data_IF_944555111062
#
_entry.id   IF_944555111062
#
_cell.length_a   1.000
_cell.length_b   1.000
_cell.length_c   1.000
_cell.angle_alpha   90.00
_cell.angle_beta   90.00
_cell.angle_gamma   90.00
#
_symmetry.space_group_name_H-M   'P 1'
#
loop_
_entity.id
_entity.type
_entity.pdbx_description
1 polymer ?
#
# COMPACT_ATOMS: atom_id res chain seq x y z
N UNK A 1 12.24 -7.10 -8.03
CA UNK A 1 11.02 -7.42 -6.37
C UNK A 1 10.57 -5.94 -6.06
N UNK A 2 8.98 -6.33 -4.99
CA UNK A 2 9.15 -5.37 -4.06
C UNK A 2 7.77 -6.04 -3.29
N UNK A 3 8.40 -5.52 -1.94
CA UNK A 3 7.23 -6.12 -1.06
C UNK A 3 7.37 -5.07 0.14
N UNK A 4 6.58 -5.29 1.37
CA UNK A 4 6.64 -4.61 2.67
C UNK A 4 7.67 -4.05 3.40
N UNK A 5 8.80 -5.12 3.20
CA UNK A 5 9.97 -5.38 3.84
C UNK A 5 10.77 -4.75 3.28
N UNK A 6 12.13 -4.46 4.03
CA UNK A 6 12.93 -3.44 3.64
C UNK A 6 14.13 -4.17 2.70
N UNK A 7 13.94 -3.52 1.56
CA UNK A 7 14.70 -4.59 0.17
C UNK A 7 16.24 -5.15 0.75
N UNK A 8 16.28 -6.17 0.39
CA UNK A 8 17.20 -6.98 0.88
C UNK A 8 18.01 -7.76 -0.33
N UNK A 9 17.57 -7.43 -1.65
CA UNK A 9 18.46 -8.41 -2.95
C UNK A 9 18.68 -6.60 -3.58
N UNK A 10 19.45 -6.83 -4.79
CA UNK A 10 19.72 -6.20 -6.06
C UNK A 10 18.40 -5.95 -6.76
N UNK A 11 18.03 -4.46 -6.90
CA UNK A 11 17.24 -3.63 -7.58
C UNK A 11 15.65 -4.36 -7.16
N UNK A 12 15.55 -4.18 -5.78
CA UNK A 12 14.48 -4.82 -4.82
C UNK A 12 13.80 -3.25 -4.45
N UNK A 13 12.18 -3.02 -4.52
CA UNK A 13 11.70 -2.20 -4.21
C UNK A 13 11.55 -2.72 -2.33
N UNK A 14 11.10 -1.93 -1.58
CA UNK A 14 10.31 -2.15 -0.47
C UNK A 14 10.16 -1.01 0.93
N UNK A 15 9.70 -1.01 2.18
CA UNK A 15 9.38 -0.17 3.29
C UNK A 15 10.65 -0.28 3.75
N UNK A 16 11.23 0.88 4.21
CA UNK A 16 11.99 1.15 5.66
C UNK A 16 11.21 2.50 6.23
N UNK A 17 11.16 1.95 7.74
CA UNK A 17 10.91 2.30 8.97
C UNK A 17 12.12 3.84 9.73
N UNK A 18 12.37 4.65 9.62
CA UNK A 18 13.42 5.53 10.48
C UNK A 18 13.05 6.76 10.62
N UNK A 19 13.21 7.30 11.88
CA UNK A 19 12.96 8.35 12.72
C UNK A 19 11.42 8.30 12.77
N UNK A 20 10.62 7.71 12.93
CA UNK A 20 9.41 7.38 12.73
C UNK A 20 8.13 7.22 11.68
N UNK A 21 9.40 7.99 10.70
CA UNK A 21 8.56 7.28 9.37
C UNK A 21 9.19 6.38 8.28
N UNK A 22 7.65 6.10 7.80
CA UNK A 22 7.79 5.26 6.62
C UNK A 22 8.14 5.47 5.09
N UNK A 23 9.23 4.80 4.32
CA UNK A 23 10.12 5.69 3.20
C UNK A 23 10.23 4.59 2.21
N UNK A 24 9.13 4.98 1.41
CA UNK A 24 9.70 3.58 0.14
C UNK A 24 11.22 3.55 0.01
N UNK A 25 11.50 2.78 -0.25
CA UNK A 25 12.88 2.43 -0.34
C UNK A 25 13.24 1.52 -1.65
N UNK A 26 14.67 1.94 -2.41
CA UNK A 26 15.21 0.84 -3.15
C UNK A 26 16.61 0.52 -2.47
N UNK A 27 17.03 -0.96 -3.06
CA UNK A 27 18.52 -1.70 -2.89
C UNK A 27 19.19 -1.78 -4.25
N UNK A 28 20.37 -0.60 -3.96
CA UNK A 28 21.12 -1.02 -5.06
C UNK A 28 22.01 -1.99 -4.86
N UNK A 29 22.80 -2.35 -6.09
CA UNK A 29 23.94 -3.27 -5.83
C UNK A 29 25.22 -2.57 -5.96
N UNK A 30 25.69 -2.86 -4.93
CA UNK A 30 27.21 -2.03 -4.51
C UNK A 30 28.21 -3.02 -4.77
N UNK A 31 28.29 -4.29 -4.82
CA UNK A 31 29.08 -5.08 -4.71
C UNK A 31 30.14 -5.47 -5.62
N UNK A 32 30.08 -4.62 -6.75
CA UNK A 32 30.96 -4.78 -7.86
C UNK A 32 31.03 -3.98 -9.21
N UNK A 33 32.21 -3.34 -9.57
CA UNK A 33 31.69 -2.52 -10.97
C UNK A 33 31.35 -3.12 -12.44
N UNK A 34 30.25 -2.28 -12.94
CA UNK A 34 29.65 -2.79 -14.23
C UNK A 34 30.28 -4.05 -15.18
N UNK A 35 31.85 -4.13 -15.10
CA UNK A 35 32.13 -5.00 -15.84
C UNK A 35 32.44 -6.69 -15.64
N UNK A 36 32.84 -6.47 -13.86
CA UNK A 36 32.86 -7.97 -13.42
C UNK A 36 31.24 -8.42 -13.15
N UNK A 37 30.39 -7.72 -13.12
CA UNK A 37 29.07 -8.41 -12.92
C UNK A 37 28.41 -9.41 -13.69
N UNK A 38 28.53 -9.48 -14.96
CA UNK A 38 29.04 -10.60 -15.79
C UNK A 38 29.25 -11.92 -15.89
N UNK A 39 30.05 -12.16 -14.50
CA UNK A 39 31.42 -13.56 -14.44
C UNK A 39 31.19 -13.76 -13.07
N UNK A 40 30.63 -12.90 -12.18
CA UNK A 40 30.39 -13.28 -10.83
C UNK A 40 28.83 -13.82 -10.29
N UNK A 41 28.04 -13.57 -11.25
CA UNK A 41 26.26 -14.11 -11.37
C UNK A 41 26.14 -15.58 -11.11
N UNK A 42 27.60 -16.60 -11.55
CA UNK A 42 27.32 -17.82 -11.50
C UNK A 42 28.42 -18.19 -10.40
N UNK A 43 29.21 -17.52 -9.24
CA UNK A 43 29.00 -17.87 -8.15
C UNK A 43 28.69 -18.18 -7.01
N UNK A 44 28.70 -19.54 -6.50
CA UNK A 44 27.12 -20.07 -5.02
C UNK A 44 28.09 -19.82 -4.08
N UNK A 45 27.33 -18.91 -3.47
CA UNK A 45 27.99 -18.14 -2.00
C UNK A 45 27.99 -16.17 -1.63
N UNK A 46 28.17 -16.02 -2.98
CA UNK A 46 28.19 -14.44 -2.92
C UNK A 46 27.22 -13.63 -2.74
N UNK A 47 26.84 -13.41 -1.22
CA UNK A 47 25.76 -12.25 -1.06
C UNK A 47 26.31 -11.18 -1.90
N UNK A 48 25.34 -10.35 -2.36
CA UNK A 48 25.21 -9.50 -3.63
C UNK A 48 25.30 -8.15 -2.18
N UNK A 49 26.11 -7.27 -1.73
CA UNK A 49 26.18 -5.69 -0.93
C UNK A 49 25.25 -5.05 -1.63
N UNK A 50 24.28 -4.56 -0.49
CA UNK A 50 23.06 -3.56 -1.15
C UNK A 50 23.50 -2.18 -0.47
N UNK A 51 23.11 -1.35 -0.92
CA UNK A 51 22.80 -0.29 -0.46
C UNK A 51 21.58 0.43 -0.80
N UNK A 52 20.66 0.69 0.82
CA UNK A 52 19.27 0.91 0.42
C UNK A 52 19.30 2.54 0.72
N UNK A 53 18.30 2.67 -0.66
CA UNK A 53 18.35 4.40 -0.81
C UNK A 53 16.74 4.67 -0.37
N UNK A 54 16.83 5.35 0.68
CA UNK A 54 15.55 6.13 1.19
C UNK A 54 15.02 7.25 -0.27
N UNK A 55 13.88 6.82 -0.90
CA UNK A 55 13.34 7.62 -2.34
C UNK A 55 12.63 9.08 -1.90
N UNK A 56 11.43 8.32 -1.05
CA UNK A 56 10.53 9.46 -0.74
C UNK A 56 9.50 9.13 0.80
N UNK A 57 9.34 10.03 1.75
CA UNK A 57 8.34 9.46 2.58
C UNK A 57 6.76 8.81 2.00
N UNK A 58 6.80 8.02 2.65
CA UNK A 58 4.95 7.17 1.95
C UNK A 58 3.83 8.45 2.20
N UNK A 59 4.45 9.75 3.19
CA UNK A 59 3.10 10.52 3.71
C UNK A 59 3.38 11.62 2.65
N UNK A 60 4.32 11.90 1.53
CA UNK A 60 4.67 12.68 0.38
C UNK A 60 3.88 12.59 -0.66
N UNK A 61 3.09 10.98 -0.59
CA UNK A 61 2.14 10.41 -1.41
C UNK A 61 0.86 11.19 -1.25
N UNK A 62 -0.07 11.42 -1.82
CA UNK A 62 -1.42 11.55 -2.07
C UNK A 62 -2.40 10.91 -1.69
N UNK A 63 -2.21 9.75 -2.23
CA UNK A 63 -2.71 8.17 -1.84
C UNK A 63 -2.72 7.50 -0.98
N UNK A 64 -3.63 7.38 0.05
CA UNK A 64 -3.25 7.00 1.42
C UNK A 64 -3.17 5.58 1.45
N UNK A 65 -2.46 4.93 2.44
CA UNK A 65 -2.59 3.80 3.34
C UNK A 65 -1.98 3.26 2.45
N UNK A 66 -1.35 2.08 3.66
CA UNK A 66 0.42 0.85 3.44
C UNK A 66 -0.44 0.06 1.49
N UNK A 67 -1.76 0.27 1.22
CA UNK A 67 -1.60 -1.10 0.18
C UNK A 67 -1.50 0.11 -1.13
N UNK A 68 -2.02 1.30 -0.90
CA UNK A 68 -1.08 2.38 -2.04
C UNK A 68 0.20 2.68 -1.94
N UNK A 69 1.07 2.53 -0.74
CA UNK A 69 2.47 2.81 -0.71
C UNK A 69 3.16 1.28 -1.85
N UNK A 70 2.52 -0.08 -1.05
CA UNK A 70 2.79 -0.52 -1.91
C UNK A 70 2.12 -0.80 -3.76
N UNK A 71 1.39 -0.51 -3.96
CA UNK A 71 1.18 0.02 -5.19
C UNK A 71 2.03 0.98 -5.73
N UNK A 72 2.73 2.00 -5.03
CA UNK A 72 3.83 2.76 -5.37
C UNK A 72 4.88 2.12 -5.75
N UNK A 73 5.43 1.50 -4.51
CA UNK A 73 6.73 0.45 -4.61
C UNK A 73 6.32 -0.93 -6.40
N UNK A 74 5.34 -1.40 -6.70
CA UNK A 74 4.76 -1.87 -7.81
C UNK A 74 5.13 -1.43 -8.96
N UNK A 75 4.63 0.29 -8.91
CA UNK A 75 4.88 0.72 -10.58
C UNK A 75 6.59 1.39 -10.54
N UNK A 76 7.16 1.79 -9.38
CA UNK A 76 8.33 1.44 -9.28
C UNK A 76 9.43 0.53 -10.04
N UNK A 77 8.88 -0.47 -9.63
CA UNK A 77 9.67 -1.70 -9.62
C UNK A 77 9.40 -2.33 -11.45
N UNK A 78 8.13 -2.18 -11.74
CA UNK A 78 7.70 -2.22 -13.28
C UNK A 78 7.92 -1.16 -14.34
N UNK A 79 8.48 0.30 -13.54
CA UNK A 79 9.07 1.39 -14.60
C UNK A 79 10.45 1.17 -14.55
N UNK A 80 11.22 0.66 -13.87
CA UNK A 80 12.55 0.01 -13.78
C UNK A 80 12.85 -0.63 -14.50
N UNK A 81 12.20 -1.87 -14.48
CA UNK A 81 12.48 -2.84 -15.46
C UNK A 81 12.69 -2.69 -16.91
N UNK A 82 11.58 -1.49 -17.16
CA UNK A 82 11.36 -0.80 -18.44
C UNK A 82 12.40 0.27 -18.58
N UNK A 83 13.14 0.42 -17.84
CA UNK A 83 14.23 1.47 -18.28
C UNK A 83 13.99 2.60 -17.64
N UNK A 84 13.25 3.24 -17.21
CA UNK A 84 12.34 4.14 -16.57
C UNK A 84 13.10 5.18 -15.46
N UNK A 85 13.91 6.09 -15.57
CA UNK A 85 14.36 6.61 -14.56
C UNK A 85 13.90 7.07 -13.31
N UNK A 86 14.77 6.74 -11.99
CA UNK A 86 13.83 6.60 -10.94
C UNK A 86 13.02 8.05 -10.43
N UNK A 87 13.61 9.55 -10.76
CA UNK A 87 13.75 10.95 -10.39
C UNK A 87 11.78 11.72 -11.20
N UNK A 88 11.68 10.90 -12.65
CA UNK A 88 10.73 11.44 -13.00
C UNK A 88 9.40 10.57 -12.40
N UNK A 89 9.81 9.27 -11.86
CA UNK A 89 8.66 8.67 -11.66
C UNK A 89 8.18 8.74 -10.37
N UNK A 90 9.45 8.94 -9.13
CA UNK A 90 8.92 10.19 -8.24
C UNK A 90 8.64 11.24 -8.13
N UNK A 91 8.58 12.00 -8.80
CA UNK A 91 8.19 13.27 -9.14
C UNK A 91 6.07 12.68 -9.70
N UNK A 92 5.98 11.83 -10.53
CA UNK A 92 5.15 11.31 -10.93
C UNK A 92 3.67 10.66 -9.83
N UNK A 93 4.90 10.26 -8.71
CA UNK A 93 3.97 9.23 -7.32
C UNK A 93 3.57 10.27 -6.64
N UNK A 94 4.33 11.45 -6.28
CA UNK A 94 3.87 13.01 -5.89
C UNK A 94 2.63 13.71 -6.11
N UNK A 95 2.62 13.40 -7.53
CA UNK A 95 1.76 14.33 -7.76
C UNK A 95 0.23 13.79 -8.46
N UNK A 96 0.45 11.81 -8.16
CA UNK A 96 -0.96 11.53 -8.34
C UNK A 96 -1.79 11.56 -7.10
N UNK A 97 -3.11 12.00 -7.69
CA UNK A 97 -4.23 12.24 -6.78
C UNK A 97 -4.61 10.76 -6.25
N UNK A 98 -4.03 9.82 -6.88
CA UNK A 98 -5.74 8.42 -6.91
C UNK A 98 -6.88 8.43 -8.21
N UNK A 99 -7.27 7.83 -7.85
CA UNK A 99 -8.39 7.27 -9.17
C UNK A 99 -9.57 7.29 -8.53
N UNK A 100 -10.76 8.04 -9.11
CA UNK A 100 -11.85 8.43 -8.25
C UNK A 100 -12.67 7.53 -7.51
N UNK A 101 -13.17 7.36 -6.73
CA UNK A 101 -13.75 6.19 -5.86
C UNK A 101 -13.08 5.26 -5.53
N UNK A 102 -11.49 5.47 -5.55
CA UNK A 102 -10.54 4.44 -4.94
C UNK A 102 -9.91 4.94 -3.45
N UNK A 103 -10.45 5.16 -2.33
CA UNK A 103 -9.70 5.64 -1.32
C UNK A 103 -9.54 6.97 -1.51
N UNK A 104 -10.72 7.35 -2.22
CA UNK A 104 -10.48 9.23 -2.71
C UNK A 104 -10.79 10.10 -1.34
N UNK A 105 -9.48 10.91 -1.12
CA UNK A 105 -10.08 11.68 -0.22
C UNK A 105 -11.33 12.84 -0.39
N UNK A 106 -12.76 13.06 0.11
CA UNK A 106 -13.27 13.52 -0.47
C UNK A 106 -13.03 15.13 0.19
N UNK A 107 -13.21 15.06 1.72
CA UNK A 107 -12.67 16.71 2.42
C UNK A 107 -12.37 16.22 3.80
N UNK A 108 -12.39 17.33 4.06
CA UNK A 108 -11.35 17.60 5.60
C UNK A 108 -12.54 18.34 6.53
N UNK A 109 -13.22 17.65 7.33
CA UNK A 109 -14.65 18.83 8.08
C UNK A 109 -13.97 18.86 9.46
N UNK A 110 -13.88 19.49 10.18
CA UNK A 110 -13.69 19.14 11.83
C UNK A 110 -12.74 18.59 12.14
N UNK A 111 -11.54 18.22 11.22
CA UNK A 111 -10.17 18.08 11.70
C UNK A 111 -10.76 16.76 11.39
N UNK A 112 -12.26 15.11 11.11
CA UNK A 112 -13.02 14.54 10.50
C UNK A 112 -11.95 14.04 8.84
N UNK A 113 -11.16 13.35 8.27
CA UNK A 113 -11.15 12.96 7.11
C UNK A 113 -12.43 12.19 6.70
N UNK A 114 -12.60 12.69 5.45
CA UNK A 114 -14.10 11.89 4.82
C UNK A 114 -13.50 10.88 3.44
N UNK A 115 -13.79 9.54 3.05
CA UNK A 115 -12.91 9.29 1.89
C UNK A 115 -14.18 8.13 1.57
N UNK A 116 -13.66 8.15 -0.64
CA UNK A 116 -15.03 7.62 -1.20
C UNK A 116 -14.37 6.49 -1.52
N UNK A 117 -14.65 5.09 -1.50
CA UNK A 117 -14.49 4.22 -1.84
C UNK A 117 -15.35 2.67 -2.21
N UNK A 118 -16.64 3.70 -3.02
CA UNK A 118 -17.42 3.10 -3.53
C UNK A 118 -16.79 1.91 -4.68
N UNK A 119 -15.50 2.20 -5.27
CA UNK A 119 -15.26 1.14 -5.91
C UNK A 119 -14.36 -0.56 -5.35
N UNK A 120 -14.92 -0.23 -4.17
CA UNK A 120 -14.09 -1.06 -2.92
C UNK A 120 -15.18 -2.35 -3.52
N UNK A 121 -15.56 -2.83 -4.20
CA UNK A 121 -16.40 -3.75 -4.90
C UNK A 121 -16.09 -5.27 -4.27
N UNK A 122 -15.48 -5.70 -3.71
CA UNK A 122 -15.20 -6.88 -2.87
C UNK A 122 -14.62 -6.47 -1.42
N UNK A 123 -14.77 -7.92 -0.59
CA UNK A 123 -14.26 -7.97 0.66
C UNK A 123 -12.91 -7.66 0.80
N UNK A 124 -11.61 -8.29 -0.11
CA UNK A 124 -10.16 -7.88 -0.12
C UNK A 124 -10.30 -6.51 -0.07
N UNK A 125 -10.68 -5.91 -1.39
CA UNK A 125 -10.47 -4.20 -1.40
C UNK A 125 -10.94 -3.70 0.15
N UNK A 126 -12.21 -3.94 0.58
CA UNK A 126 -12.22 -3.46 1.91
C UNK A 126 -11.66 -3.27 3.14
N UNK A 127 -11.40 -4.81 3.12
CA UNK A 127 -10.14 -4.83 3.91
C UNK A 127 -9.00 -4.13 4.31
N UNK A 128 -8.36 -4.36 3.09
CA UNK A 128 -7.56 -3.18 2.19
C UNK A 128 -7.57 -2.02 2.96
N UNK A 129 -8.11 -1.22 2.42
CA UNK A 129 -8.92 0.21 3.06
C UNK A 129 -9.29 -0.08 4.74
N UNK A 130 -9.41 -0.70 5.03
CA UNK A 130 -9.88 -0.76 6.83
C UNK A 130 -8.23 -0.93 7.81
N UNK A 131 -7.69 -1.56 7.21
CA UNK A 131 -6.12 -1.51 7.36
C UNK A 131 -5.70 -0.60 6.92
N UNK A 132 -5.74 0.04 6.30
CA UNK A 132 -4.72 1.36 5.79
C UNK A 132 -4.72 2.20 6.22
N UNK A 133 -6.17 2.51 6.38
CA UNK A 133 -6.93 4.25 6.67
C UNK A 133 -6.53 3.43 8.54
N UNK A 134 -7.30 2.83 8.89
CA UNK A 134 -6.97 2.87 10.65
C UNK A 134 -5.74 2.53 11.02
N UNK A 135 -4.37 2.52 10.60
CA UNK A 135 -3.67 2.74 10.97
C UNK A 135 -3.21 3.55 11.80
N UNK A 136 -1.98 3.67 12.63
CA UNK A 136 -1.95 4.53 13.68
C UNK A 136 -2.73 4.73 14.69
N UNK A 137 -3.44 3.83 14.93
CA UNK A 137 -4.71 4.12 15.65
C UNK A 137 -5.61 4.60 15.61
N UNK A 138 -5.81 5.52 14.02
CA UNK A 138 -6.88 6.25 14.23
C UNK A 138 -8.37 4.91 13.73
N UNK A 139 -9.60 5.42 14.39
CA UNK A 139 -11.12 4.84 14.52
C UNK A 139 -11.53 5.29 12.97
N UNK A 140 -12.03 4.07 12.31
CA UNK A 140 -12.72 4.75 11.31
C UNK A 140 -14.55 4.94 12.06
N UNK A 141 -15.30 5.62 11.37
CA UNK A 141 -16.66 5.06 11.15
C UNK A 141 -16.79 4.95 9.66
N UNK A 142 -17.60 3.43 9.36
CA UNK A 142 -17.26 2.79 7.90
C UNK A 142 -19.07 2.37 8.01
N UNK A 143 -19.17 3.30 6.50
CA UNK A 143 -20.03 2.79 5.86
C UNK A 143 -20.47 1.14 4.80
N UNK A 144 -20.81 0.38 4.94
CA UNK A 144 -20.60 -0.98 4.36
C UNK A 144 -21.93 -1.52 3.79
N UNK A 145 -21.79 -2.07 2.73
CA UNK A 145 -22.93 -2.86 2.22
C UNK A 145 -22.87 -2.95 0.73
N UNK A 146 -24.36 -3.07 0.18
CA UNK A 146 -24.67 -3.24 -1.19
C UNK A 146 -24.81 -4.51 -1.59
N UNK A 147 -24.78 -4.68 -2.45
CA UNK A 147 -24.71 -6.21 -2.91
C UNK A 147 -23.12 -6.66 -3.05
N UNK A 148 -23.36 -7.88 -2.01
CA UNK A 148 -22.05 -8.73 -2.26
C UNK A 148 -21.90 -9.74 -3.71
N UNK A 149 -22.77 -9.17 -4.45
CA UNK A 149 -22.79 -10.71 -5.16
C UNK A 149 -22.24 -12.14 -4.15
N UNK A 150 -22.58 -12.65 -3.41
CA UNK A 150 -22.12 -14.00 -3.01
C UNK A 150 -21.34 -14.10 -2.44
N UNK A 151 -20.00 -13.24 -2.24
CA UNK A 151 -19.48 -13.36 -1.60
C UNK A 151 -18.97 -13.48 0.14
N UNK A 152 -18.22 -14.28 0.79
CA UNK A 152 -17.96 -14.14 2.33
C UNK A 152 -17.63 -13.28 2.63
N UNK A 153 -18.10 -12.57 3.84
CA UNK A 153 -18.11 -11.50 4.39
C UNK A 153 -17.17 -11.52 5.68
N UNK A 154 -16.85 -12.91 5.90
CA UNK A 154 -16.16 -13.67 7.80
C UNK A 154 -15.08 -12.73 7.25
N UNK A 155 -13.96 -12.59 6.24
CA UNK A 155 -12.87 -11.67 6.73
C UNK A 155 -12.67 -10.54 6.98
N UNK A 156 -13.97 -9.85 6.85
CA UNK A 156 -14.51 -8.54 7.32
C UNK A 156 -14.54 -8.23 8.95
N UNK A 157 -14.23 -9.11 9.73
CA UNK A 157 -14.68 -9.39 11.33
C UNK A 157 -13.42 -8.94 12.20
N UNK A 158 -12.35 -9.28 11.40
CA UNK A 158 -10.77 -8.81 12.22
C UNK A 158 -11.02 -7.73 12.24
N UNK A 159 -10.64 -7.01 10.81
CA UNK A 159 -10.05 -5.64 10.31
C UNK A 159 -11.45 -4.87 10.82
N UNK A 160 -12.56 -4.96 10.86
CA UNK A 160 -13.54 -3.97 11.51
C UNK A 160 -13.01 -3.84 12.57
N UNK A 161 -13.37 -5.27 13.65
CA UNK A 161 -12.71 -4.39 15.04
C UNK A 161 -11.64 -4.24 15.22
N UNK A 162 -10.66 -4.59 14.36
CA UNK A 162 -9.42 -3.43 15.33
C UNK A 162 -9.80 -2.02 14.72
N UNK A 163 -10.22 -1.41 13.28
CA UNK A 163 -10.05 -0.30 13.05
C UNK A 163 -11.45 0.37 13.03
N UNK A 164 -12.38 0.20 13.32
CA UNK A 164 -13.72 0.69 13.39
C UNK A 164 -14.09 0.87 14.48
N UNK A 165 -14.87 1.93 14.84
CA UNK A 165 -15.46 2.66 15.92
C UNK A 165 -16.91 2.34 15.76
N UNK A 166 -17.22 2.47 14.45
CA UNK A 166 -18.80 2.52 14.46
C UNK A 166 -18.98 1.78 12.67
N UNK A 167 -20.10 0.80 12.75
CA UNK A 167 -20.08 0.33 11.29
C UNK A 167 -21.66 0.75 10.92
N UNK A 168 -22.01 1.36 9.55
CA UNK A 168 -23.20 2.02 8.86
C UNK A 168 -23.54 0.93 8.24
N UNK A 169 -24.50 -0.11 7.94
CA UNK A 169 -25.04 -0.94 7.44
C UNK A 169 -26.17 -0.26 6.41
N UNK A 170 -25.94 -0.68 5.05
CA UNK A 170 -26.56 -0.40 4.26
C UNK A 170 -27.14 -1.44 2.72
N UNK A 171 -28.60 -1.47 2.35
CA UNK A 171 -28.79 -2.23 1.11
C UNK A 171 -28.62 -3.44 1.30
N UNK A 172 -28.55 -4.27 0.13
CA UNK A 172 -28.90 -5.70 0.22
C UNK A 172 -28.63 -6.81 1.35
N UNK A 173 -27.17 -6.84 1.33
CA UNK A 173 -26.55 -7.60 2.09
C UNK A 173 -25.88 -7.14 3.68
N UNK A 174 -26.40 -5.96 4.19
CA UNK A 174 -26.35 -5.42 5.28
C UNK A 174 -27.13 -6.77 6.21
N UNK A 175 -27.97 -7.06 6.30
CA UNK A 175 -27.65 -8.30 7.48
C UNK A 175 -27.36 -9.52 7.36
N UNK A 176 -26.06 -9.80 6.17
CA UNK A 176 -25.59 -10.70 6.02
C UNK A 176 -23.94 -9.91 6.64
N UNK A 177 -23.75 -9.08 6.32
CA UNK A 177 -22.72 -8.13 7.21
C UNK A 177 -22.61 -8.03 8.45
N UNK A 178 -23.85 -7.60 8.90
CA UNK A 178 -24.03 -7.45 10.51
C UNK A 178 -23.74 -9.19 11.08
N UNK A 179 -24.07 -10.24 10.45
CA UNK A 179 -24.20 -11.70 11.05
C UNK A 179 -22.67 -11.76 11.23
N UNK A 180 -21.58 -11.48 10.54
CA UNK A 180 -20.29 -11.55 10.62
C UNK A 180 -19.30 -10.60 11.78
N UNK A 181 -20.16 -9.63 12.06
CA UNK A 181 -19.87 -8.88 12.66
C UNK A 181 -19.56 -8.35 13.99
N UNK A 182 -20.64 -9.16 14.95
CA UNK A 182 -21.49 -9.54 15.73
C UNK A 182 -21.57 -10.79 16.63
#
# INVERSE_FOLDING_TARGET
>A
TFGSEIPAQPEAFGLVRDAGMTWLAWAEDTSLPTRRRKAAGDLPGVQAEVHVHRLMPVDALRIRGRHNALNALAALALGRAIGLPLAPMLHGLRDYAGEPHRVEHVATLGGIEYYDDSKGTNVGATVAALDGLGAEGRKLVVILGGDGKGQDFAPLAGPVARNARAVVLIGRDAKKIRAVLT
#
